data_IF_550997542188
#
_entry.id   IF_550997542188
#
_cell.length_a   1.000
_cell.length_b   1.000
_cell.length_c   1.000
_cell.angle_alpha   90.00
_cell.angle_beta   90.00
_cell.angle_gamma   90.00
#
_symmetry.space_group_name_H-M   'P 1'
#
loop_
_entity.id
_entity.type
_entity.pdbx_description
1 polymer ?
#
# COMPACT_ATOMS: atom_id res chain seq x y z
N UNK A 1 -47.19 63.96 -0.82
CA UNK A 1 -47.74 62.86 -0.92
C UNK A 1 -47.24 61.77 -1.77
N UNK A 2 -46.24 60.65 -0.95
CA UNK A 2 -45.47 59.45 -2.01
C UNK A 2 -45.83 58.78 -1.49
N UNK A 3 -46.24 58.07 -2.36
CA UNK A 3 -47.07 56.24 -2.70
C UNK A 3 -46.08 54.72 -2.06
N UNK A 4 -45.98 54.48 -1.18
CA UNK A 4 -45.06 53.84 -0.41
C UNK A 4 -45.87 52.61 -1.05
N UNK A 5 -44.83 51.73 -2.44
CA UNK A 5 -45.46 50.44 -2.66
C UNK A 5 -45.12 49.47 -1.90
N UNK A 6 -45.58 47.90 -2.35
CA UNK A 6 -45.39 46.85 -2.01
C UNK A 6 -43.86 46.62 -1.31
N UNK A 7 -43.55 45.72 -0.58
CA UNK A 7 -42.53 45.00 -0.51
C UNK A 7 -41.89 44.13 -1.57
N UNK A 8 -40.97 43.64 -2.34
CA UNK A 8 -40.06 43.33 -3.06
C UNK A 8 -39.71 42.23 -2.25
N UNK A 9 -40.62 40.51 -2.62
CA UNK A 9 -40.32 39.33 -1.86
C UNK A 9 -38.98 38.62 -2.26
N UNK A 10 -38.03 39.02 -1.95
CA UNK A 10 -37.11 38.16 -2.70
C UNK A 10 -36.76 37.02 -2.32
N UNK A 11 -36.79 35.82 -3.34
CA UNK A 11 -36.77 34.71 -3.77
C UNK A 11 -35.25 34.40 -3.85
N UNK A 12 -35.23 33.56 -2.41
CA UNK A 12 -33.42 33.33 -2.52
C UNK A 12 -33.43 31.93 -3.85
N UNK A 13 -32.79 32.59 -4.26
CA UNK A 13 -31.95 31.64 -5.73
C UNK A 13 -31.26 30.24 -4.92
N UNK A 14 -31.77 29.48 -5.18
CA UNK A 14 -30.95 28.17 -4.71
C UNK A 14 -29.45 28.52 -5.81
N UNK A 15 -28.31 27.75 -5.12
CA UNK A 15 -27.00 27.99 -5.68
C UNK A 15 -27.03 27.39 -7.01
N UNK A 16 -26.76 27.70 -7.98
CA UNK A 16 -26.30 26.51 -9.08
C UNK A 16 -25.72 25.53 -9.35
N UNK A 17 -26.58 24.48 -9.31
CA UNK A 17 -25.94 23.05 -9.16
C UNK A 17 -25.37 22.85 -11.06
N UNK A 18 -23.99 22.26 -11.08
CA UNK A 18 -23.59 22.14 -12.70
C UNK A 18 -24.56 20.40 -12.89
N UNK A 19 -25.22 20.59 -13.86
CA UNK A 19 -25.51 18.88 -14.33
C UNK A 19 -24.78 18.59 -14.07
N UNK A 20 -24.88 16.77 -13.97
CA UNK A 20 -23.67 15.60 -13.54
C UNK A 20 -23.35 14.89 -14.64
N UNK A 21 -23.34 16.22 -15.87
CA UNK A 21 -22.60 15.72 -17.20
C UNK A 21 -21.11 16.59 -17.18
N UNK A 22 -20.91 17.31 -16.82
CA UNK A 22 -19.77 18.31 -16.37
C UNK A 22 -18.47 17.14 -16.55
N UNK A 23 -18.37 16.37 -15.41
CA UNK A 23 -17.28 15.80 -15.24
C UNK A 23 -16.57 14.95 -15.96
N UNK A 24 -17.83 14.46 -16.73
CA UNK A 24 -17.52 13.57 -18.36
C UNK A 24 -17.02 14.41 -19.62
N UNK A 25 -17.53 15.51 -20.00
CA UNK A 25 -17.05 16.44 -20.50
C UNK A 25 -15.84 16.91 -20.22
N UNK A 26 -15.57 17.47 -19.12
CA UNK A 26 -14.36 17.77 -18.76
C UNK A 26 -12.96 16.61 -18.80
N UNK A 27 -13.40 15.43 -18.15
CA UNK A 27 -12.66 14.06 -18.70
C UNK A 27 -12.19 14.07 -20.37
N UNK A 28 -13.10 14.06 -21.37
CA UNK A 28 -13.24 13.87 -22.48
C UNK A 28 -12.26 15.30 -22.87
N UNK A 29 -12.37 16.53 -22.29
CA UNK A 29 -11.48 17.67 -22.33
C UNK A 29 -10.07 17.68 -22.36
N UNK A 30 -9.68 16.84 -21.44
CA UNK A 30 -8.27 16.54 -20.69
C UNK A 30 -7.94 15.50 -21.39
N UNK A 31 -8.67 14.93 -22.27
CA UNK A 31 -7.82 13.68 -23.66
C UNK A 31 -6.52 14.40 -24.03
N UNK A 32 -5.44 14.60 -23.90
CA UNK A 32 -4.41 14.95 -24.61
C UNK A 32 -4.39 13.86 -25.80
N UNK A 33 -4.54 15.14 -27.13
CA UNK A 33 -4.43 14.17 -28.91
C UNK A 33 -3.06 14.36 -28.82
N UNK A 34 -1.99 13.37 -28.97
CA UNK A 34 -0.77 13.55 -29.53
C UNK A 34 -0.84 13.75 -30.82
N UNK A 35 -0.85 15.13 -31.37
CA UNK A 35 -0.55 14.79 -32.99
C UNK A 35 0.97 14.35 -33.77
N UNK A 36 0.53 13.21 -34.51
CA UNK A 36 1.77 12.35 -34.82
C UNK A 36 2.82 13.73 -36.20
N UNK A 37 4.11 13.99 -35.50
CA UNK A 37 5.06 14.78 -35.84
C UNK A 37 5.53 16.06 -35.76
N UNK A 38 4.76 16.36 -34.22
CA UNK A 38 4.73 18.03 -33.42
C UNK A 38 5.33 18.00 -31.84
N UNK A 39 5.54 16.77 -31.65
CA UNK A 39 6.16 16.44 -30.16
C UNK A 39 5.38 16.97 -29.20
N UNK A 40 4.36 18.12 -29.56
CA UNK A 40 3.45 18.62 -28.64
C UNK A 40 2.17 18.25 -28.05
N UNK A 41 2.02 18.16 -26.96
CA UNK A 41 0.83 17.78 -26.20
C UNK A 41 -0.20 18.95 -26.35
N UNK A 42 -1.01 18.82 -27.57
CA UNK A 42 -1.72 20.17 -27.42
C UNK A 42 -2.94 19.55 -26.76
N UNK A 43 -3.65 19.88 -26.40
CA UNK A 43 -5.55 19.72 -25.85
C UNK A 43 -5.89 19.79 -27.23
N UNK A 44 -7.60 19.29 -26.97
CA UNK A 44 -7.93 19.16 -28.23
C UNK A 44 -8.58 20.35 -28.63
N UNK A 45 -8.65 20.97 -29.73
CA UNK A 45 -8.55 22.29 -30.75
C UNK A 45 -7.99 23.14 -30.22
N UNK A 46 -6.51 22.89 -29.42
CA UNK A 46 -5.50 24.21 -28.92
C UNK A 46 -4.60 24.42 -30.41
N UNK A 47 -4.75 25.77 -30.50
CA UNK A 47 -3.66 25.98 -31.78
C UNK A 47 -2.42 26.10 -30.83
N UNK A 48 -1.40 25.64 -31.67
CA UNK A 48 -0.15 26.32 -31.40
C UNK A 48 0.54 27.29 -30.85
N UNK A 49 0.17 28.24 -30.76
CA UNK A 49 0.30 29.99 -30.37
C UNK A 49 -0.31 29.70 -29.24
N UNK A 50 -1.42 29.00 -28.67
CA UNK A 50 -1.99 28.55 -27.26
C UNK A 50 -1.57 28.10 -26.66
N UNK A 51 -1.01 26.69 -27.26
CA UNK A 51 0.10 25.97 -26.44
C UNK A 51 1.22 26.73 -25.75
N UNK A 52 1.98 27.53 -26.57
CA UNK A 52 3.62 28.24 -26.24
C UNK A 52 3.06 28.98 -25.17
N UNK A 53 1.80 29.87 -25.24
CA UNK A 53 1.45 30.83 -24.54
C UNK A 53 1.20 30.29 -22.68
N UNK A 54 0.55 28.93 -22.90
CA UNK A 54 0.37 28.01 -21.93
C UNK A 54 1.55 27.66 -21.16
N UNK A 55 2.37 27.05 -21.97
CA UNK A 55 3.24 26.87 -21.93
C UNK A 55 4.47 27.86 -20.83
N UNK A 56 4.88 28.68 -21.88
CA UNK A 56 5.22 29.86 -20.78
C UNK A 56 4.62 30.41 -19.72
N UNK A 57 3.38 30.35 -19.21
CA UNK A 57 2.40 30.72 -18.44
C UNK A 57 2.71 29.37 -17.33
N UNK A 58 3.08 28.26 -17.32
CA UNK A 58 3.14 26.86 -16.57
C UNK A 58 4.74 26.80 -16.37
N UNK A 59 5.58 27.60 -17.07
CA UNK A 59 6.65 27.84 -16.71
C UNK A 59 7.30 29.31 -15.62
N UNK A 60 6.30 30.19 -16.21
CA UNK A 60 6.49 31.48 -15.01
C UNK A 60 5.60 31.16 -14.06
N UNK A 61 4.62 30.18 -13.71
CA UNK A 61 3.84 29.33 -12.59
C UNK A 61 4.38 28.56 -11.56
N UNK A 62 5.75 28.13 -12.36
CA UNK A 62 6.44 26.90 -11.56
C UNK A 62 5.36 25.60 -11.14
N UNK A 63 4.57 25.67 -12.13
CA UNK A 63 3.29 24.44 -12.05
C UNK A 63 2.57 24.28 -10.79
N UNK A 64 2.24 25.50 -10.39
CA UNK A 64 1.31 25.91 -9.58
C UNK A 64 0.37 26.91 -10.48
N UNK A 65 -0.60 27.30 -9.88
CA UNK A 65 -2.15 27.95 -10.62
C UNK A 65 -1.83 29.32 -10.51
N UNK A 66 -0.89 29.46 -9.64
CA UNK A 66 -0.68 31.06 -9.16
C UNK A 66 0.55 31.48 -10.05
N UNK A 67 1.00 33.11 -10.26
CA UNK A 67 2.18 33.19 -10.44
C UNK A 67 3.00 32.77 -9.24
N UNK A 68 4.25 32.71 -9.30
CA UNK A 68 4.95 32.72 -7.53
C UNK A 68 4.84 34.07 -7.20
N UNK A 69 4.52 34.27 -6.14
CA UNK A 69 4.31 35.07 -5.18
C UNK A 69 5.71 35.65 -4.86
N UNK A 70 6.36 36.83 -5.52
CA UNK A 70 7.92 37.33 -4.41
C UNK A 70 7.34 37.92 -3.82
N UNK A 71 7.59 37.72 -2.63
CA UNK A 71 6.67 38.32 -1.49
C UNK A 71 8.64 39.31 -0.93
N UNK A 72 9.33 38.98 -1.54
CA UNK A 72 10.99 39.45 -0.73
C UNK A 72 10.96 40.79 -1.56
N UNK A 73 10.58 41.63 -1.15
CA UNK A 73 10.97 43.20 -1.50
C UNK A 73 11.96 43.41 -2.70
N UNK A 74 13.03 42.87 -3.07
CA UNK A 74 13.90 42.61 -3.88
C UNK A 74 13.66 41.30 -4.86
N UNK A 75 13.91 41.72 -6.04
CA UNK A 75 13.75 40.30 -7.08
C UNK A 75 15.53 39.89 -6.97
N UNK A 76 16.47 40.81 -7.15
CA UNK A 76 17.96 40.47 -7.12
C UNK A 76 18.64 40.55 -6.00
N UNK A 77 19.53 39.95 -5.72
CA UNK A 77 20.87 40.43 -4.51
C UNK A 77 21.58 41.71 -5.02
N UNK A 78 21.59 41.84 -6.36
CA UNK A 78 22.41 43.25 -6.74
C UNK A 78 21.87 44.24 -6.09
N UNK A 79 20.29 44.25 -6.38
CA UNK A 79 19.41 45.18 -5.84
C UNK A 79 19.79 45.68 -4.30
N UNK A 80 20.08 44.39 -3.86
CA UNK A 80 20.03 44.27 -2.22
C UNK A 80 21.80 45.06 -1.79
N UNK A 81 22.70 44.76 -2.78
CA UNK A 81 23.82 45.83 -2.50
C UNK A 81 23.87 46.67 -2.96
N UNK A 82 23.35 47.02 -3.93
CA UNK A 82 23.58 48.55 -4.80
C UNK A 82 22.61 49.49 -4.49
N UNK A 83 21.21 48.47 -4.22
CA UNK A 83 19.95 49.81 -4.35
C UNK A 83 19.62 50.30 -5.27
N UNK A 84 18.87 51.17 -5.76
CA UNK A 84 17.99 51.66 -6.96
C UNK A 84 19.40 52.50 -7.30
N UNK A 85 19.90 53.70 -6.24
CA UNK A 85 20.78 54.53 -6.40
C UNK A 85 22.05 54.52 -6.30
N UNK A 86 22.60 53.17 -6.41
CA UNK A 86 24.06 53.11 -6.17
C UNK A 86 24.41 53.13 -4.41
N UNK A 87 23.81 53.41 -3.50
CA UNK A 87 24.06 53.94 -2.11
C UNK A 87 23.61 52.31 -0.98
N UNK A 88 23.25 51.37 -1.75
CA UNK A 88 22.81 49.87 -1.10
C UNK A 88 21.65 50.30 0.03
N UNK A 89 20.94 49.29 0.37
CA UNK A 89 19.74 49.58 1.08
C UNK A 89 19.60 50.64 2.16
N UNK A 90 18.47 51.48 1.97
CA UNK A 90 18.02 52.37 2.54
C UNK A 90 17.06 51.88 3.59
N UNK A 91 17.26 53.22 4.81
CA UNK A 91 16.45 52.18 5.93
C UNK A 91 15.04 51.43 5.86
N UNK A 92 14.57 51.73 5.53
CA UNK A 92 12.88 51.35 4.78
C UNK A 92 13.29 50.07 3.99
N UNK A 93 13.99 50.08 3.75
CA UNK A 93 14.27 48.67 3.08
C UNK A 93 14.49 47.61 4.08
N UNK A 94 15.32 48.38 4.53
CA UNK A 94 16.35 46.77 5.64
C UNK A 94 15.22 46.40 6.76
N UNK A 95 13.75 47.69 7.69
CA UNK A 95 12.94 47.57 7.59
C UNK A 95 11.77 46.32 7.16
N UNK A 96 11.49 46.06 5.96
CA UNK A 96 10.66 45.58 5.29
C UNK A 96 11.80 43.90 5.14
N UNK A 97 12.95 44.38 5.07
CA UNK A 97 13.74 42.67 4.56
C UNK A 97 13.57 42.00 6.40
N UNK A 98 13.84 42.88 7.39
CA UNK A 98 13.61 42.47 8.65
C UNK A 98 12.15 42.41 8.54
N UNK A 99 11.15 42.48 8.36
CA UNK A 99 9.94 41.43 8.54
C UNK A 99 10.05 40.20 7.71
N UNK A 100 10.31 40.36 6.81
CA UNK A 100 10.13 39.33 5.70
C UNK A 100 11.26 37.92 6.40
N UNK A 101 12.43 38.25 7.00
CA UNK A 101 12.75 37.30 8.08
C UNK A 101 12.73 36.73 8.79
N UNK A 102 11.36 37.88 9.22
CA UNK A 102 10.83 37.11 10.75
C UNK A 102 9.82 36.23 10.00
N UNK A 103 8.86 36.99 8.55
CA UNK A 103 7.98 35.90 8.52
C UNK A 103 8.54 34.38 7.84
N UNK A 104 9.60 33.93 7.37
CA UNK A 104 10.29 32.88 7.40
C UNK A 104 10.56 31.86 8.64
N UNK A 105 9.84 32.67 9.76
CA UNK A 105 10.33 31.91 11.27
C UNK A 105 8.87 31.28 11.17
N UNK A 106 9.41 29.47 11.37
CA UNK A 106 8.27 28.86 11.90
C UNK A 106 7.33 28.54 12.69
N UNK A 107 6.20 28.82 13.02
CA UNK A 107 5.55 28.57 14.62
C UNK A 107 6.22 27.39 15.19
N UNK A 108 6.51 27.19 16.35
CA UNK A 108 6.71 26.08 16.97
C UNK A 108 6.16 24.76 16.93
N UNK A 109 4.42 25.13 16.48
CA UNK A 109 4.33 23.68 16.52
C UNK A 109 4.02 22.88 14.95
N UNK A 110 5.00 24.05 14.17
CA UNK A 110 5.20 23.35 12.80
C UNK A 110 6.68 22.76 12.68
N UNK A 111 7.40 21.85 12.01
CA UNK A 111 6.09 20.56 10.97
C UNK A 111 6.02 19.74 11.70
N UNK A 112 4.04 20.02 11.43
CA UNK A 112 3.38 18.61 11.85
C UNK A 112 3.58 17.46 10.69
N UNK A 113 4.06 16.44 11.83
CA UNK A 113 4.44 14.88 11.25
C UNK A 113 3.37 14.54 10.71
N UNK A 114 2.95 14.38 9.21
CA UNK A 114 1.25 14.06 8.71
C UNK A 114 2.38 12.44 8.46
N UNK A 115 1.81 11.36 9.41
CA UNK A 115 2.32 9.86 8.87
C UNK A 115 2.29 9.45 7.29
N UNK A 116 2.61 9.23 6.60
CA UNK A 116 2.45 8.82 5.42
C UNK A 116 1.00 8.11 5.14
N UNK A 117 0.17 8.10 4.01
CA UNK A 117 -0.57 7.22 4.05
C UNK A 117 -0.35 5.53 3.79
N UNK A 118 -0.93 4.80 4.66
CA UNK A 118 -0.31 3.22 5.33
C UNK A 118 -1.23 2.52 3.82
N UNK A 119 -0.66 2.28 2.93
CA UNK A 119 -1.29 0.87 2.52
C UNK A 119 -2.68 0.30 2.90
N UNK A 120 -3.21 0.13 2.28
CA UNK A 120 -4.70 -0.50 2.84
C UNK A 120 -4.72 -1.81 3.39
N UNK A 121 -3.88 -2.52 2.53
CA UNK A 121 -3.42 -4.49 3.02
C UNK A 121 -2.30 -4.12 4.52
N UNK A 122 -1.23 -2.81 4.20
CA UNK A 122 -0.96 -2.98 5.86
C UNK A 122 -1.41 -2.46 6.85
N UNK A 123 -2.00 -1.95 6.54
CA UNK A 123 -3.41 -1.67 7.99
C UNK A 123 -3.92 -2.81 8.24
N UNK A 124 -4.74 -3.33 7.11
CA UNK A 124 -5.81 -4.67 7.73
C UNK A 124 -4.56 -5.50 8.60
N UNK A 125 -3.73 -5.99 7.59
CA UNK A 125 -2.87 -7.26 8.04
C UNK A 125 -2.17 -6.45 9.03
N UNK A 126 -1.74 -5.32 8.95
CA UNK A 126 -0.69 -4.67 10.67
C UNK A 126 -1.81 -4.72 11.60
N UNK A 127 -2.96 -4.89 11.79
CA UNK A 127 -3.47 -4.90 12.72
C UNK A 127 -3.42 -5.75 13.61
N UNK A 128 -3.99 -6.86 13.87
CA UNK A 128 -3.88 -8.17 14.49
C UNK A 128 -2.64 -8.07 15.40
N UNK A 129 -1.44 -7.85 14.17
CA UNK A 129 -0.11 -7.79 15.11
C UNK A 129 -0.08 -6.28 15.85
N UNK A 130 -0.13 -5.36 16.00
CA UNK A 130 -0.34 -4.46 16.96
C UNK A 130 -1.16 -4.11 18.06
N UNK A 131 -1.90 -5.53 17.69
CA UNK A 131 -3.01 -5.58 18.86
C UNK A 131 -2.19 -6.81 19.65
N UNK A 132 -1.29 -7.51 19.33
CA UNK A 132 -0.25 -8.33 19.93
C UNK A 132 0.98 -8.02 20.43
N UNK A 133 1.38 -6.53 19.89
CA UNK A 133 2.36 -5.71 20.05
C UNK A 133 1.85 -5.08 21.28
N UNK A 134 0.29 -4.45 21.47
CA UNK A 134 -0.31 -3.50 22.60
C UNK A 134 -0.59 -4.28 23.61
N UNK A 135 -0.72 -5.78 23.65
CA UNK A 135 -0.96 -6.62 24.81
C UNK A 135 0.66 -6.56 25.27
N UNK A 136 1.49 -7.29 24.50
CA UNK A 136 2.84 -7.71 24.98
C UNK A 136 3.17 -5.90 25.70
N UNK A 137 3.40 -4.91 25.53
CA UNK A 137 3.78 -3.68 25.96
C UNK A 137 3.23 -3.19 27.28
N UNK A 138 1.75 -3.96 27.53
CA UNK A 138 1.06 -3.74 28.52
C UNK A 138 1.50 -5.39 29.87
N UNK A 139 1.59 -6.37 29.00
CA UNK A 139 2.07 -7.05 29.73
C UNK A 139 3.34 -7.35 30.43
N UNK A 140 4.90 -6.75 29.49
CA UNK A 140 5.70 -5.96 29.55
C UNK A 140 5.72 -5.00 30.91
N UNK A 141 5.05 -3.88 30.54
CA UNK A 141 4.92 -3.31 31.71
C UNK A 141 4.43 -3.89 33.30
N UNK A 142 3.53 -4.95 33.05
CA UNK A 142 3.65 -5.17 34.45
C UNK A 142 4.68 -6.90 35.13
N UNK A 143 5.58 -7.17 33.68
CA UNK A 143 6.50 -8.59 33.94
C UNK A 143 8.01 -7.78 34.33
N UNK A 144 7.88 -6.22 33.80
CA UNK A 144 9.18 -5.83 33.96
C UNK A 144 9.75 -5.24 35.26
N UNK A 145 8.43 -5.35 36.59
CA UNK A 145 8.74 -5.62 37.83
C UNK A 145 9.74 -6.47 38.34
N UNK A 146 9.95 -7.51 37.74
CA UNK A 146 10.41 -8.87 37.58
C UNK A 146 11.50 -9.59 37.34
N UNK A 147 11.73 -8.60 35.98
CA UNK A 147 12.80 -8.82 35.00
C UNK A 147 13.73 -7.73 34.43
N UNK A 148 15.07 -7.79 34.91
CA UNK A 148 16.27 -6.46 34.61
C UNK A 148 16.21 -6.47 33.38
N UNK A 149 16.85 -5.00 32.56
CA UNK A 149 16.21 -4.79 31.41
C UNK A 149 17.29 -4.91 30.41
N UNK A 150 18.22 -6.15 30.67
CA UNK A 150 19.38 -6.12 29.68
C UNK A 150 19.40 -7.51 29.02
N UNK A 151 18.53 -7.99 29.51
CA UNK A 151 18.62 -10.11 28.98
C UNK A 151 17.64 -10.22 27.48
N UNK A 152 17.30 -8.92 26.97
CA UNK A 152 16.92 -9.36 25.49
C UNK A 152 16.73 -8.02 24.64
N UNK A 153 17.59 -7.74 23.92
CA UNK A 153 17.29 -6.66 23.08
C UNK A 153 16.05 -6.77 21.98
N UNK A 154 15.00 -5.36 22.56
CA UNK A 154 13.56 -5.72 21.93
C UNK A 154 13.63 -6.11 20.07
N UNK A 155 14.63 -5.63 19.43
CA UNK A 155 14.77 -5.93 18.35
C UNK A 155 14.96 -7.08 17.80
N UNK A 156 15.18 -8.35 18.71
CA UNK A 156 15.27 -9.94 18.15
C UNK A 156 13.69 -9.94 18.31
N UNK A 157 13.27 -9.97 19.78
CA UNK A 157 11.67 -10.61 19.75
C UNK A 157 10.54 -9.94 19.28
N UNK A 158 10.78 -8.96 18.67
CA UNK A 158 9.85 -8.45 17.42
C UNK A 158 9.77 -9.39 16.15
N UNK A 159 11.00 -10.16 15.75
CA UNK A 159 11.14 -10.52 14.69
C UNK A 159 11.21 -11.84 14.89
N UNK A 160 11.76 -12.40 15.97
CA UNK A 160 11.46 -13.72 16.33
C UNK A 160 10.48 -14.65 16.34
N UNK A 161 8.92 -13.85 17.30
CA UNK A 161 7.78 -14.14 17.45
C UNK A 161 6.83 -14.53 16.12
N UNK A 162 6.83 -13.69 15.11
CA UNK A 162 6.26 -13.49 14.01
C UNK A 162 6.73 -14.89 13.24
N UNK A 163 8.06 -14.71 13.00
CA UNK A 163 8.97 -15.84 12.32
C UNK A 163 8.34 -17.80 12.97
N UNK A 164 7.94 -17.60 14.24
CA UNK A 164 7.74 -18.76 15.19
C UNK A 164 6.42 -18.67 15.04
N UNK A 165 6.10 -18.50 14.94
CA UNK A 165 3.98 -18.28 14.60
C UNK A 165 3.73 -19.11 13.32
N UNK A 166 4.93 -17.76 12.33
CA UNK A 166 4.51 -18.50 10.86
C UNK A 166 4.95 -19.75 10.88
N UNK A 167 6.11 -20.75 11.15
CA UNK A 167 6.74 -22.01 10.80
C UNK A 167 5.58 -22.60 11.90
N UNK A 168 5.42 -22.14 12.81
CA UNK A 168 4.38 -23.29 13.64
C UNK A 168 2.95 -23.62 12.64
N UNK A 169 2.10 -22.47 12.42
CA UNK A 169 1.33 -22.26 11.25
C UNK A 169 1.07 -23.28 10.18
N UNK A 170 2.37 -23.08 9.44
CA UNK A 170 3.05 -23.62 8.04
C UNK A 170 2.76 -25.34 8.69
N UNK A 171 3.56 -25.35 10.15
CA UNK A 171 3.99 -27.07 10.09
C UNK A 171 2.54 -27.81 10.34
N UNK A 172 1.34 -26.95 10.75
CA UNK A 172 0.11 -27.83 11.58
C UNK A 172 -0.48 -28.01 10.19
N UNK A 173 -0.48 -27.08 9.13
CA UNK A 173 -0.88 -26.81 7.55
C UNK A 173 -0.48 -28.36 7.13
N UNK A 174 0.98 -28.21 6.80
CA UNK A 174 1.16 -29.50 6.50
C UNK A 174 0.92 -30.41 7.39
N UNK A 175 1.36 -31.02 8.65
CA UNK A 175 0.99 -31.70 9.34
C UNK A 175 -0.34 -32.28 9.27
N UNK A 176 -1.61 -31.20 9.24
CA UNK A 176 -3.00 -31.91 8.44
C UNK A 176 -3.02 -31.96 7.18
N UNK A 177 -2.95 -31.64 6.35
CA UNK A 177 -2.46 -32.17 5.23
C UNK A 177 -1.93 -33.66 4.89
N UNK A 178 -0.87 -34.05 5.57
CA UNK A 178 -0.50 -35.08 5.29
C UNK A 178 -1.21 -36.65 6.05
N UNK A 179 -1.63 -35.85 7.46
CA UNK A 179 -2.28 -36.53 8.49
C UNK A 179 -3.88 -37.51 7.55
N UNK A 180 -4.88 -36.18 6.89
CA UNK A 180 -5.62 -36.83 6.84
C UNK A 180 -5.92 -36.89 5.71
N UNK A 181 -4.83 -36.81 4.46
CA UNK A 181 -5.03 -36.71 3.09
C UNK A 181 -4.13 -37.69 2.67
N UNK A 182 -3.83 -38.93 3.50
CA UNK A 182 -3.08 -40.12 3.01
C UNK A 182 -3.38 -40.54 1.34
N UNK A 183 -2.20 -40.31 0.59
CA UNK A 183 -2.29 -40.77 -0.50
C UNK A 183 -2.79 -42.30 -1.07
N UNK A 184 -4.04 -42.30 -1.11
CA UNK A 184 -4.66 -43.67 -1.41
C UNK A 184 -4.87 -43.95 -2.62
N UNK A 185 -4.64 -45.58 -3.56
CA UNK A 185 -5.16 -45.51 -4.70
C UNK A 185 -6.38 -44.91 -4.94
N UNK A 186 -7.49 -44.07 -4.51
CA UNK A 186 -8.46 -43.34 -4.70
C UNK A 186 -7.93 -41.63 -5.08
N UNK A 187 -7.18 -41.13 -4.30
CA UNK A 187 -6.92 -39.79 -4.34
C UNK A 187 -5.63 -40.02 -5.03
N UNK A 188 -4.60 -40.56 -6.08
CA UNK A 188 -3.56 -40.55 -6.86
C UNK A 188 -2.73 -39.56 -7.35
N UNK A 189 -4.51 -38.43 -7.73
CA UNK A 189 -4.29 -37.59 -8.66
C UNK A 189 -3.97 -35.98 -8.12
N UNK A 190 -4.07 -36.12 -6.59
CA UNK A 190 -4.38 -34.81 -5.82
C UNK A 190 -2.88 -34.81 -4.70
N UNK A 191 -2.45 -33.72 -5.07
CA UNK A 191 -1.26 -33.61 -4.08
C UNK A 191 -0.11 -33.55 -4.28
N UNK A 192 0.85 -33.59 -3.15
CA UNK A 192 2.42 -33.70 -2.74
C UNK A 192 2.51 -35.33 -3.22
N UNK A 193 3.30 -35.80 -3.51
CA UNK A 193 3.75 -37.24 -3.65
C UNK A 193 5.16 -37.31 -2.79
N UNK A 194 4.77 -38.06 -1.91
CA UNK A 194 5.67 -39.12 -0.97
C UNK A 194 6.04 -40.34 -0.85
N UNK A 195 6.55 -41.06 -1.57
CA UNK A 195 6.88 -42.31 -1.78
C UNK A 195 7.88 -43.09 -0.52
N UNK A 196 7.65 -43.80 0.59
CA UNK A 196 8.46 -44.54 1.61
C UNK A 196 9.19 -45.38 0.77
N UNK A 197 10.89 -44.90 0.78
CA UNK A 197 11.86 -45.55 0.54
C UNK A 197 11.88 -46.74 1.14
N UNK A 198 12.55 -48.00 0.68
CA UNK A 198 12.74 -49.01 1.78
C UNK A 198 13.53 -48.23 2.59
N UNK A 199 13.52 -48.71 4.01
CA UNK A 199 14.36 -48.89 5.30
C UNK A 199 15.85 -49.60 4.97
N UNK A 200 16.84 -49.23 4.81
CA UNK A 200 18.11 -50.14 5.12
C UNK A 200 17.28 -51.44 5.63
N UNK A 201 18.02 -52.41 5.22
CA UNK A 201 17.92 -53.98 4.98
C UNK A 201 18.83 -53.85 6.64
N UNK A 202 18.84 -54.22 7.50
CA UNK A 202 19.09 -54.60 8.36
C UNK A 202 19.23 -56.00 8.86
N UNK A 203 20.15 -57.00 9.30
CA UNK A 203 19.50 -58.26 10.02
C UNK A 203 19.34 -58.09 11.45
N UNK A 204 17.43 -58.99 10.99
CA UNK A 204 16.59 -58.80 12.40
C UNK A 204 14.95 -58.18 11.70
N UNK A 205 15.13 -57.19 10.90
CA UNK A 205 13.81 -56.96 10.34
C UNK A 205 13.16 -58.34 9.60
N UNK A 206 11.76 -58.22 10.23
CA UNK A 206 10.78 -59.22 9.90
C UNK A 206 10.16 -59.32 8.37
N UNK A 207 9.95 -58.12 8.03
CA UNK A 207 9.16 -58.00 6.77
C UNK A 207 10.08 -57.19 5.65
N UNK A 208 10.65 -57.47 4.82
CA UNK A 208 11.17 -56.99 3.42
C UNK A 208 9.83 -56.42 2.41
N UNK A 209 9.91 -55.40 2.54
CA UNK A 209 8.61 -55.24 1.61
C UNK A 209 8.85 -55.22 0.05
N UNK A 210 8.25 -55.76 -0.71
CA UNK A 210 8.26 -56.31 -1.32
C UNK A 210 8.03 -54.87 -3.35
N UNK A 211 8.65 -54.99 -4.27
CA UNK A 211 8.83 -53.74 -4.89
C UNK A 211 7.13 -53.06 -5.52
N UNK A 212 6.66 -54.78 -5.73
CA UNK A 212 4.97 -54.27 -5.98
C UNK A 212 4.30 -53.69 -4.66
N UNK A 213 4.21 -53.94 -3.79
CA UNK A 213 3.56 -53.60 -2.93
C UNK A 213 3.54 -51.80 -2.71
N UNK A 214 4.83 -51.37 -3.19
CA UNK A 214 5.39 -49.58 -2.89
C UNK A 214 4.02 -48.73 -4.09
N UNK A 215 4.12 -49.84 -5.40
CA UNK A 215 3.08 -49.42 -6.50
C UNK A 215 1.23 -49.53 -6.24
N UNK A 216 1.21 -50.59 -5.19
CA UNK A 216 -0.07 -51.16 -4.79
C UNK A 216 -0.40 -49.67 -3.64
N UNK A 217 0.03 -49.35 -3.19
CA UNK A 217 -0.84 -47.92 -2.34
C UNK A 217 -2.18 -48.36 -1.77
N UNK A 218 -2.15 -49.72 -0.91
CA UNK A 218 -2.82 -49.93 -0.07
C UNK A 218 -4.16 -50.26 -0.89
N UNK A 219 -3.82 -50.89 -2.18
CA UNK A 219 -5.13 -51.28 -3.02
C UNK A 219 -5.65 -52.75 -2.72
N UNK A 220 -4.50 -53.63 -3.01
CA UNK A 220 -4.33 -55.01 -2.15
C UNK A 220 -5.32 -54.55 -0.66
N UNK A 221 -5.12 -54.21 0.15
CA UNK A 221 -5.43 -54.41 1.44
C UNK A 221 -7.15 -53.97 1.90
N UNK A 222 -7.88 -53.38 0.42
CA UNK A 222 -9.45 -53.50 0.52
C UNK A 222 -9.93 -54.71 0.69
N UNK A 223 -10.98 -54.60 1.49
CA UNK A 223 -11.88 -55.47 1.70
C UNK A 223 -13.65 -55.30 1.13
N UNK A 224 -13.43 -54.19 0.46
CA UNK A 224 -14.42 -53.90 -0.32
C UNK A 224 -14.87 -55.02 -1.97
N UNK A 225 -14.12 -55.75 -1.77
CA UNK A 225 -14.04 -56.70 -3.36
C UNK A 225 -13.87 -57.93 -2.76
N UNK A 226 -13.98 -58.27 -1.90
CA UNK A 226 -13.63 -59.73 -0.92
C UNK A 226 -14.97 -60.08 -1.03
N UNK A 227 -16.16 -59.54 -0.06
CA UNK A 227 -17.47 -59.96 -0.42
C UNK A 227 -17.76 -60.41 -1.45
N UNK A 228 -17.70 -60.19 -2.58
CA UNK A 228 -18.33 -60.38 -3.59
C UNK A 228 -17.58 -62.20 -4.10
N UNK A 229 -18.63 -62.43 -3.35
CA UNK A 229 -18.60 -63.86 -4.34
C UNK A 229 -18.12 -64.05 -5.64
N UNK A 230 -17.34 -64.26 -6.12
CA UNK A 230 -16.94 -63.98 -7.70
C UNK A 230 -17.82 -65.84 -7.95
N UNK A 231 -18.84 -65.18 -8.78
CA UNK A 231 -19.18 -66.89 -9.22
C UNK A 231 -18.86 -66.68 -11.17
N UNK A 232 -17.43 -66.28 -10.76
CA UNK A 232 -16.54 -66.57 -12.13
C UNK A 232 -16.30 -67.96 -12.45
N UNK A 233 -16.14 -68.39 -13.54
CA UNK A 233 -15.60 -69.87 -13.86
C UNK A 233 -14.33 -69.81 -13.42
N UNK A 234 -13.86 -71.10 -12.64
CA UNK A 234 -12.16 -71.24 -12.37
C UNK A 234 -11.67 -72.13 -13.73
N UNK A 235 -10.86 -71.10 -14.96
CA UNK A 235 -10.18 -71.97 -15.56
C UNK A 235 -9.11 -72.20 -14.98
N UNK A 236 -8.81 -74.05 -15.16
CA UNK A 236 -8.16 -74.95 -14.68
C UNK A 236 -7.42 -74.55 -15.67
#
# INVERSE_FOLDING_TARGET
MVEVGPPVRKEKRLPWVPPASSKFDEWVSSIVIEKPGTGYNLKKGEKTWQYERRIQQESINAKSQYPPLNIEPFRYVRERLYGEDGRGMTPEHREMRARWVRDQQLAPEEPIYVPPPRNIFRRVFGKPWEVVYMAKYKIRNTLMFWTPPKVVPPRHANKLIPWTCFFYGLGLVVYYRLKYNPKNWENHSIGFEYQHVQPANFEGIDRVMEPYEYMDRGFSERKALLDLKTSGPRFS
#
